data_IF_047070733386
#
_entry.id   IF_047070733386
#
_cell.length_a   1.000
_cell.length_b   1.000
_cell.length_c   1.000
_cell.angle_alpha   90.00
_cell.angle_beta   90.00
_cell.angle_gamma   90.00
#
_symmetry.space_group_name_H-M   'P 1'
#
loop_
_entity.id
_entity.type
_entity.pdbx_description
1 polymer ?
#
# COMPACT_ATOMS: atom_id res chain seq x y z
N UNK A 1 5.89 -13.18 -43.06
CA UNK A 1 6.14 -14.66 -42.39
C UNK A 1 6.82 -14.81 -41.25
N UNK A 2 7.76 -14.38 -40.60
CA UNK A 2 8.67 -14.33 -39.26
C UNK A 2 7.51 -14.36 -37.98
N UNK A 3 6.71 -12.94 -38.22
CA UNK A 3 5.93 -12.25 -37.11
C UNK A 3 4.83 -13.50 -36.55
N UNK A 4 4.25 -14.11 -38.61
CA UNK A 4 2.97 -14.54 -38.51
C UNK A 4 3.19 -16.09 -37.38
N UNK A 5 4.57 -16.32 -37.48
CA UNK A 5 5.15 -18.06 -37.43
C UNK A 5 5.90 -18.19 -35.96
N UNK A 6 5.81 -17.10 -35.20
CA UNK A 6 6.30 -16.97 -33.70
C UNK A 6 4.86 -16.52 -33.07
N UNK A 7 3.88 -15.97 -33.70
CA UNK A 7 2.92 -16.23 -32.82
C UNK A 7 1.92 -17.20 -33.07
N UNK A 8 1.92 -18.05 -33.95
CA UNK A 8 1.20 -19.26 -34.33
C UNK A 8 1.74 -20.16 -34.62
N UNK A 9 1.95 -20.30 -33.26
CA UNK A 9 2.74 -21.96 -32.87
C UNK A 9 2.23 -22.87 -33.50
N UNK A 10 3.09 -23.66 -34.84
CA UNK A 10 2.69 -24.82 -35.74
C UNK A 10 1.80 -25.45 -34.87
N UNK A 11 0.51 -26.10 -35.40
CA UNK A 11 -0.38 -26.83 -35.73
C UNK A 11 0.04 -28.70 -34.66
N UNK A 12 0.03 -28.72 -34.01
CA UNK A 12 0.49 -30.06 -33.45
C UNK A 12 -0.34 -31.58 -34.63
N UNK A 13 0.75 -31.60 -35.09
CA UNK A 13 0.50 -32.59 -36.28
C UNK A 13 -0.51 -33.95 -35.75
N UNK A 14 -0.06 -34.06 -34.72
CA UNK A 14 -0.99 -34.88 -33.56
C UNK A 14 -1.96 -35.16 -33.34
N UNK A 15 -2.68 -33.57 -33.15
CA UNK A 15 -4.33 -33.68 -32.21
C UNK A 15 -4.82 -32.63 -32.56
N UNK A 16 -5.71 -32.53 -34.03
CA UNK A 16 -5.66 -31.64 -34.79
C UNK A 16 -7.36 -30.52 -34.07
N UNK A 17 -7.47 -30.86 -32.60
CA UNK A 17 -8.54 -30.35 -31.40
C UNK A 17 -7.95 -29.47 -30.64
N UNK A 18 -6.58 -29.33 -30.89
CA UNK A 18 -6.12 -28.13 -29.21
C UNK A 18 -5.31 -27.50 -30.41
N UNK A 19 -5.25 -26.21 -30.41
CA UNK A 19 -4.14 -25.47 -30.30
C UNK A 19 -2.72 -25.65 -29.31
N UNK A 20 -1.75 -25.83 -30.05
CA UNK A 20 -0.49 -25.72 -28.43
C UNK A 20 -0.66 -24.78 -27.61
N UNK A 21 -0.16 -24.35 -26.96
CA UNK A 21 -0.70 -23.23 -25.52
C UNK A 21 0.04 -22.07 -25.00
N UNK A 22 0.93 -21.98 -25.75
CA UNK A 22 2.03 -20.76 -25.33
C UNK A 22 2.48 -20.11 -26.36
N UNK A 23 1.94 -18.87 -26.54
CA UNK A 23 2.72 -18.02 -27.80
C UNK A 23 3.49 -17.24 -27.37
N UNK A 24 4.87 -17.49 -27.90
CA UNK A 24 6.29 -17.04 -27.55
C UNK A 24 6.33 -15.41 -27.17
N UNK A 25 4.97 -14.66 -26.89
CA UNK A 25 5.28 -13.55 -27.12
C UNK A 25 6.13 -12.79 -26.57
N UNK A 26 6.50 -13.47 -25.25
CA UNK A 26 8.16 -12.71 -24.66
C UNK A 26 8.88 -12.30 -25.85
N UNK A 27 9.08 -13.31 -26.87
CA UNK A 27 9.90 -13.30 -27.77
C UNK A 27 10.17 -12.21 -28.80
N UNK A 28 9.36 -12.44 -29.16
CA UNK A 28 8.30 -11.58 -30.23
C UNK A 28 8.44 -10.08 -29.98
N UNK A 29 7.79 -9.90 -28.11
CA UNK A 29 7.53 -8.34 -27.67
C UNK A 29 9.19 -7.93 -27.19
N UNK A 30 9.99 -8.91 -27.24
CA UNK A 30 11.76 -8.06 -27.18
C UNK A 30 11.96 -7.87 -29.10
N UNK A 31 11.76 -8.08 -29.37
CA UNK A 31 11.74 -8.06 -30.76
C UNK A 31 11.61 -6.17 -31.32
N UNK A 32 11.00 -5.63 -30.67
CA UNK A 32 10.52 -4.14 -30.62
C UNK A 32 11.67 -3.34 -30.85
N UNK A 33 13.01 -3.84 -30.22
CA UNK A 33 13.79 -2.86 -29.60
C UNK A 33 14.66 -2.78 -31.17
N UNK A 34 14.57 -3.48 -32.59
CA UNK A 34 15.13 -3.46 -33.36
C UNK A 34 14.99 -2.31 -34.00
N UNK A 35 13.81 -1.48 -34.57
CA UNK A 35 13.42 -0.52 -35.29
C UNK A 35 11.81 -0.13 -34.58
N UNK A 36 11.76 1.28 -34.83
CA UNK A 36 10.39 1.42 -34.48
C UNK A 36 9.11 1.42 -35.82
N UNK A 37 9.30 0.81 -36.70
CA UNK A 37 8.64 0.53 -37.59
C UNK A 37 8.42 -0.86 -37.57
N UNK A 38 9.16 -1.99 -36.80
CA UNK A 38 9.39 -3.47 -36.64
C UNK A 38 8.45 -3.21 -35.60
N UNK A 39 8.73 -2.25 -34.63
CA UNK A 39 7.90 -2.47 -33.75
C UNK A 39 6.33 -2.19 -33.57
N UNK A 40 6.08 -1.25 -34.66
CA UNK A 40 4.81 -1.07 -34.82
C UNK A 40 4.42 -1.93 -35.67
N UNK A 41 4.56 -2.89 -36.43
CA UNK A 41 3.91 -3.89 -36.89
C UNK A 41 3.81 -5.08 -36.28
N UNK A 42 4.65 -5.45 -35.02
CA UNK A 42 4.43 -6.24 -34.16
C UNK A 42 3.10 -6.12 -33.33
N UNK A 43 3.13 -4.52 -32.98
CA UNK A 43 2.05 -4.12 -32.43
C UNK A 43 0.73 -4.65 -32.83
N UNK A 44 0.70 -4.21 -34.03
CA UNK A 44 -0.29 -4.17 -35.10
C UNK A 44 -0.92 -5.76 -35.43
N UNK A 45 0.13 -7.09 -35.77
CA UNK A 45 0.05 -8.21 -35.26
C UNK A 45 -0.55 -8.63 -34.30
N UNK A 46 0.08 -8.15 -33.36
CA UNK A 46 -0.22 -8.65 -32.08
C UNK A 46 -1.22 -8.41 -31.54
N UNK A 47 -1.99 -7.15 -31.74
CA UNK A 47 -3.59 -6.08 -31.28
C UNK A 47 -4.82 -6.39 -32.12
N UNK A 48 -4.43 -6.74 -33.27
CA UNK A 48 -5.81 -6.58 -34.14
C UNK A 48 -5.73 -7.68 -35.32
N UNK A 49 -4.40 -8.32 -35.56
CA UNK A 49 -4.64 -10.06 -36.34
C UNK A 49 -4.38 -10.76 -35.83
N UNK A 50 -4.76 -11.26 -34.41
CA UNK A 50 -4.92 -12.57 -34.12
C UNK A 50 -6.46 -13.32 -33.89
N UNK A 51 -6.70 -14.26 -33.35
CA UNK A 51 -7.46 -15.22 -33.46
C UNK A 51 -8.42 -14.41 -31.95
N UNK A 52 -9.68 -14.75 -31.73
CA UNK A 52 -10.01 -14.60 -30.29
C UNK A 52 -9.21 -15.77 -29.24
N UNK A 53 -9.12 -16.60 -29.34
CA UNK A 53 -8.43 -17.68 -28.62
C UNK A 53 -7.16 -17.23 -28.24
N UNK A 54 -6.19 -16.73 -29.04
CA UNK A 54 -4.89 -15.99 -28.74
C UNK A 54 -5.50 -14.73 -27.46
N UNK A 55 -6.34 -13.82 -27.07
CA UNK A 55 -6.17 -13.51 -26.05
C UNK A 55 -7.07 -14.26 -24.57
N UNK A 56 -7.06 -15.30 -24.74
CA UNK A 56 -7.36 -16.01 -23.66
C UNK A 56 -6.57 -16.57 -22.45
N UNK A 57 -5.18 -16.34 -23.33
CA UNK A 57 -4.36 -16.74 -22.19
C UNK A 57 -3.72 -15.58 -21.84
N UNK A 58 -3.41 -16.12 -20.54
CA UNK A 58 -2.88 -14.71 -19.56
C UNK A 58 -1.90 -13.74 -19.81
N UNK A 59 -1.06 -14.50 -20.25
CA UNK A 59 0.42 -13.82 -20.53
C UNK A 59 -0.09 -12.10 -21.63
N UNK A 60 -1.16 -13.19 -22.56
CA UNK A 60 -1.85 -11.90 -23.65
C UNK A 60 -2.41 -11.07 -23.00
N UNK A 61 -3.27 -11.29 -21.91
CA UNK A 61 -4.14 -10.42 -20.83
C UNK A 61 -3.78 -9.40 -20.67
N UNK A 62 -2.46 -9.61 -20.09
CA UNK A 62 -1.53 -8.74 -18.93
C UNK A 62 -0.84 -8.06 -20.14
N UNK A 63 -0.54 -8.28 -21.06
CA UNK A 63 0.10 -7.23 -22.67
C UNK A 63 -0.93 -6.35 -22.79
N UNK A 64 -2.03 -6.74 -22.99
CA UNK A 64 -3.43 -5.96 -23.60
C UNK A 64 -3.66 -4.94 -22.02
N UNK A 65 -3.73 -5.91 -21.44
CA UNK A 65 -3.89 -4.89 -20.03
C UNK A 65 -2.94 -3.54 -19.34
N UNK A 66 -1.33 -3.78 -19.70
CA UNK A 66 -0.26 -2.79 -19.44
C UNK A 66 -0.18 -1.66 -21.03
N UNK A 67 -0.62 -2.58 -22.43
CA UNK A 67 -0.75 -1.34 -23.34
C UNK A 67 -1.86 -1.28 -23.97
N UNK A 68 -3.16 -0.95 -23.36
CA UNK A 68 -4.42 -0.66 -22.96
C UNK A 68 -5.10 0.04 -23.91
N UNK A 69 -4.16 0.96 -23.63
CA UNK A 69 -4.32 2.75 -25.33
C UNK A 69 -4.52 1.95 -26.48
N UNK A 70 -3.03 1.68 -26.44
CA UNK A 70 -2.60 1.08 -27.49
C UNK A 70 -3.50 -0.12 -28.51
N UNK A 71 -3.45 -1.11 -27.54
CA UNK A 71 -4.76 -1.96 -28.43
C UNK A 71 -5.82 -1.25 -28.73
N UNK A 72 -6.46 -0.50 -28.24
CA UNK A 72 -7.59 0.01 -28.31
C UNK A 72 -7.74 1.41 -29.35
N UNK A 73 -6.72 1.51 -29.84
CA UNK A 73 -6.63 2.50 -30.86
C UNK A 73 -6.32 1.28 -31.91
N UNK A 74 -5.73 0.32 -31.75
CA UNK A 74 -5.70 -0.65 -33.43
C UNK A 74 -7.01 -1.35 -33.71
N UNK A 75 -7.67 -1.82 -32.31
CA UNK A 75 -8.88 -2.23 -32.86
C UNK A 75 -10.11 -1.57 -33.30
N UNK A 76 -9.51 -0.09 -32.95
CA UNK A 76 -10.34 1.22 -33.36
C UNK A 76 -10.87 1.17 -34.98
N UNK A 77 -9.61 0.27 -35.47
CA UNK A 77 -9.24 0.57 -37.03
C UNK A 77 -9.63 -0.58 -37.97
N UNK A 78 -10.23 -1.95 -37.01
CA UNK A 78 -10.71 -3.05 -37.42
C UNK A 78 -11.76 -3.78 -36.40
N UNK A 79 -13.03 -3.31 -35.59
CA UNK A 79 -13.25 -3.91 -34.46
C UNK A 79 -13.60 -5.13 -34.82
N UNK A 80 -13.87 -6.37 -35.88
CA UNK A 80 -14.07 -7.40 -35.78
C UNK A 80 -13.73 -8.24 -34.46
N UNK A 81 -12.55 -7.77 -33.96
CA UNK A 81 -11.83 -9.17 -33.25
C UNK A 81 -12.37 -8.85 -31.62
N UNK A 82 -13.08 -8.19 -31.24
CA UNK A 82 -13.47 -7.94 -30.21
C UNK A 82 -15.28 -7.71 -29.62
N UNK A 83 -16.53 -8.12 -28.65
CA UNK A 83 -17.34 -8.40 -28.42
C UNK A 83 -17.39 -6.37 -28.52
N UNK A 84 -18.74 -6.12 -29.37
CA UNK A 84 -18.96 -5.36 -30.15
C UNK A 84 -20.13 -4.10 -28.87
N UNK A 85 -20.46 -4.62 -27.90
CA UNK A 85 -21.32 -4.06 -27.09
C UNK A 85 -20.13 -3.40 -26.04
N UNK A 86 -18.96 -4.49 -25.45
CA UNK A 86 -17.83 -3.34 -24.65
C UNK A 86 -17.44 -2.99 -25.55
N UNK A 87 -17.05 -2.90 -26.96
CA UNK A 87 -16.48 -2.09 -27.41
C UNK A 87 -16.60 -0.90 -27.89
N UNK A 88 -18.05 -0.64 -28.18
CA UNK A 88 -18.97 0.73 -28.41
C UNK A 88 -19.25 1.16 -27.18
N UNK A 89 -19.42 0.34 -25.64
CA UNK A 89 -19.43 0.91 -24.41
C UNK A 89 -17.95 2.45 -24.28
N UNK A 90 -17.05 1.10 -24.05
CA UNK A 90 -15.68 2.12 -23.85
C UNK A 90 -15.86 3.53 -25.10
N UNK A 91 -15.78 3.36 -26.34
CA UNK A 91 -15.91 4.21 -27.78
C UNK A 91 -17.41 5.35 -27.33
N UNK A 92 -17.92 5.03 -26.74
CA UNK A 92 -19.54 6.05 -26.03
C UNK A 92 -18.89 7.24 -25.53
N UNK A 93 -17.74 6.29 -24.25
CA UNK A 93 -17.12 7.26 -23.33
C UNK A 93 -15.98 7.95 -23.41
N UNK A 94 -14.98 7.51 -24.80
CA UNK A 94 -14.18 8.63 -25.12
C UNK A 94 -15.02 9.57 -26.19
N UNK A 95 -15.97 9.12 -26.77
CA UNK A 95 -16.51 10.03 -27.56
C UNK A 95 -16.50 11.12 -26.83
N UNK A 96 -17.64 11.21 -25.89
CA UNK A 96 -18.17 12.33 -25.18
C UNK A 96 -16.95 13.17 -24.43
N UNK A 97 -15.94 12.93 -24.04
CA UNK A 97 -14.54 13.25 -23.43
C UNK A 97 -14.16 14.21 -25.23
N UNK A 98 -14.36 13.34 -25.96
CA UNK A 98 -13.64 14.27 -27.63
C UNK A 98 -14.41 15.45 -27.48
N UNK A 99 -16.07 15.52 -27.52
CA UNK A 99 -17.03 16.22 -28.16
C UNK A 99 -17.32 17.35 -27.07
N UNK A 100 -16.47 17.44 -25.66
CA UNK A 100 -16.16 18.85 -24.73
C UNK A 100 -15.11 19.11 -24.95
N UNK A 101 -14.13 18.82 -25.58
CA UNK A 101 -12.73 19.30 -25.23
C UNK A 101 -12.44 20.00 -27.26
N UNK A 102 -11.91 21.49 -27.16
CA UNK A 102 -11.98 22.29 -28.37
C UNK A 102 -10.31 21.89 -29.01
N UNK A 103 -10.49 21.87 -29.58
CA UNK A 103 -9.28 21.14 -30.40
C UNK A 103 -8.13 22.04 -31.68
N UNK A 104 -7.12 22.33 -31.72
CA UNK A 104 -6.35 23.35 -32.72
C UNK A 104 -6.28 22.21 -34.08
N UNK A 105 -5.96 21.08 -33.83
CA UNK A 105 -5.53 19.70 -34.49
C UNK A 105 -6.23 18.53 -34.63
N UNK A 106 -5.96 17.47 -35.73
CA UNK A 106 -5.98 16.23 -35.22
C UNK A 106 -5.05 15.36 -34.48
N UNK A 107 -3.67 15.71 -34.03
CA UNK A 107 -2.92 15.34 -33.16
C UNK A 107 -3.12 15.72 -31.45
N UNK A 108 -3.53 16.50 -31.30
CA UNK A 108 -4.38 16.91 -29.97
C UNK A 108 -5.77 16.08 -29.64
N UNK A 109 -6.11 15.88 -30.59
CA UNK A 109 -7.64 14.95 -30.36
C UNK A 109 -6.96 13.34 -30.72
N UNK A 110 -5.92 12.70 -30.91
CA UNK A 110 -5.35 12.08 -31.07
C UNK A 110 -4.52 11.85 -29.43
N UNK A 111 -4.02 11.99 -28.75
CA UNK A 111 -3.88 12.52 -27.86
C UNK A 111 -4.67 12.41 -26.20
N UNK A 112 -5.82 12.88 -26.83
CA UNK A 112 -6.46 13.78 -25.96
C UNK A 112 -7.91 11.39 -25.57
N UNK A 113 -7.58 11.06 -26.61
CA UNK A 113 -8.03 9.47 -26.81
C UNK A 113 -6.76 8.73 -25.96
N UNK A 114 -6.09 8.59 -26.33
CA UNK A 114 -4.96 7.84 -25.87
C UNK A 114 -5.17 8.16 -24.56
N UNK A 115 -4.89 9.30 -23.77
CA UNK A 115 -4.77 9.99 -22.56
C UNK A 115 -5.60 9.00 -21.75
N UNK A 116 -7.51 9.25 -22.34
CA UNK A 116 -8.59 8.63 -21.87
C UNK A 116 -8.56 7.10 -21.89
N UNK A 117 -8.18 6.54 -23.11
CA UNK A 117 -7.74 5.13 -22.71
C UNK A 117 -6.87 4.83 -21.48
N UNK A 118 -5.19 5.35 -21.63
CA UNK A 118 -4.44 5.29 -20.67
C UNK A 118 -4.97 5.30 -19.29
N UNK A 119 -5.99 6.37 -18.77
CA UNK A 119 -6.48 6.50 -17.49
C UNK A 119 -7.52 5.53 -17.51
N UNK A 120 -8.66 4.67 -18.60
CA UNK A 120 -9.26 3.91 -18.18
C UNK A 120 -7.91 2.38 -17.74
N UNK A 121 -7.12 1.96 -18.24
CA UNK A 121 -6.26 1.01 -17.99
C UNK A 121 -6.37 0.90 -16.07
N UNK A 122 -5.89 2.06 -15.03
CA UNK A 122 -6.21 2.75 -14.18
C UNK A 122 -7.16 2.73 -13.28
N UNK A 123 -8.71 3.05 -13.64
CA UNK A 123 -9.80 3.27 -13.25
C UNK A 123 -10.49 2.23 -13.06
N UNK A 124 -10.49 1.57 -14.08
CA UNK A 124 -11.90 0.30 -14.24
C UNK A 124 -11.42 -0.72 -14.00
N UNK A 125 -12.16 -1.93 -13.80
CA UNK A 125 -11.89 -2.87 -13.39
C UNK A 125 -11.33 -4.13 -14.58
N UNK A 126 -9.92 -3.79 -14.37
CA UNK A 126 -9.40 -4.14 -16.09
C UNK A 126 -9.48 -5.58 -16.65
N UNK A 127 -9.89 -6.77 -15.52
CA UNK A 127 -9.60 -7.90 -15.65
C UNK A 127 -11.18 -8.42 -16.14
N UNK A 128 -12.35 -7.48 -15.55
CA UNK A 128 -13.80 -7.83 -15.70
C UNK A 128 -13.71 -6.99 -17.45
N UNK A 129 -13.50 -6.16 -17.77
CA UNK A 129 -12.89 -5.31 -19.25
C UNK A 129 -12.25 -6.14 -19.96
N UNK A 130 -11.10 -6.67 -19.80
CA UNK A 130 -10.63 -7.45 -20.96
C UNK A 130 -11.33 -9.10 -21.03
N UNK A 131 -12.26 -9.30 -19.31
CA UNK A 131 -13.05 -10.61 -19.92
C UNK A 131 -14.36 -10.02 -21.03
N UNK A 132 -14.68 -8.89 -20.82
CA UNK A 132 -16.07 -8.68 -21.31
C UNK A 132 -15.95 -8.09 -22.89
N UNK A 133 -13.86 -8.04 -23.27
CA UNK A 133 -13.81 -7.74 -24.90
C UNK A 133 -13.77 -9.08 -25.61
N UNK A 134 -13.96 -10.36 -24.78
CA UNK A 134 -14.02 -11.27 -25.44
C UNK A 134 -14.98 -12.57 -25.35
N UNK A 135 -15.99 -12.39 -24.47
CA UNK A 135 -16.99 -12.98 -23.63
C UNK A 135 -17.90 -12.98 -24.45
N UNK A 136 -18.42 -13.60 -25.00
CA UNK A 136 -19.79 -13.99 -26.26
C UNK A 136 -21.06 -14.96 -25.40
N UNK A 137 -20.78 -14.97 -24.32
CA UNK A 137 -21.65 -15.62 -23.33
C UNK A 137 -22.99 -14.90 -22.73
N UNK A 138 -24.23 -15.25 -23.57
CA UNK A 138 -24.97 -14.41 -23.26
C UNK A 138 -25.81 -15.23 -21.92
N UNK A 139 -25.59 -14.10 -21.14
CA UNK A 139 -25.76 -13.34 -19.87
C UNK A 139 -24.97 -13.99 -18.62
N UNK A 140 -24.07 -13.45 -19.55
CA UNK A 140 -22.64 -13.81 -18.27
C UNK A 140 -22.33 -12.58 -17.30
N UNK A 141 -22.77 -13.10 -15.89
CA UNK A 141 -22.47 -12.22 -14.43
C UNK A 141 -21.83 -11.30 -14.44
N UNK A 142 -20.32 -11.47 -14.56
CA UNK A 142 -19.26 -10.62 -14.87
C UNK A 142 -19.33 -9.29 -15.81
N UNK A 143 -20.15 -9.68 -17.22
CA UNK A 143 -20.81 -8.61 -18.00
C UNK A 143 -21.95 -8.18 -17.80
N UNK A 144 -22.54 -8.81 -17.41
CA UNK A 144 -23.76 -7.81 -16.45
C UNK A 144 -23.99 -7.02 -15.68
N UNK A 145 -22.91 -7.29 -14.70
CA UNK A 145 -22.55 -6.52 -13.33
C UNK A 145 -21.72 -4.96 -14.47
N UNK A 146 -20.96 -5.41 -15.23
CA UNK A 146 -20.12 -4.18 -15.72
C UNK A 146 -20.95 -3.65 -16.82
N UNK A 147 -21.59 -4.08 -17.55
CA UNK A 147 -22.35 -3.25 -18.89
C UNK A 147 -23.93 -3.03 -19.12
N UNK A 148 -24.71 -4.36 -17.51
CA UNK A 148 -26.03 -4.23 -17.86
C UNK A 148 -26.57 -5.19 -18.71
N UNK A 149 -27.85 -5.78 -18.79
CA UNK A 149 -28.15 -6.13 -20.09
C UNK A 149 -28.58 -5.48 -21.62
N UNK A 150 -28.34 -4.57 -21.62
CA UNK A 150 -28.17 -3.68 -22.71
C UNK A 150 -27.67 -2.02 -22.59
N UNK A 151 -26.50 -1.81 -23.11
CA UNK A 151 -25.94 -0.73 -23.22
C UNK A 151 -27.50 1.44 -23.49
N UNK A 152 -27.63 1.85 -22.20
CA UNK A 152 -28.27 2.90 -22.19
C UNK A 152 -28.16 3.51 -23.31
N UNK A 153 -29.35 4.50 -24.29
CA UNK A 153 -29.54 5.31 -24.80
C UNK A 153 -28.75 6.35 -24.50
N UNK A 154 -28.59 6.96 -23.67
CA UNK A 154 -27.37 7.84 -23.29
C UNK A 154 -27.01 7.34 -21.90
N UNK A 155 -25.68 8.34 -22.21
CA UNK A 155 -24.15 7.68 -21.17
C UNK A 155 -24.34 8.30 -19.92
N UNK A 156 -24.45 7.06 -19.02
CA UNK A 156 -24.65 7.61 -17.32
C UNK A 156 -23.74 8.38 -17.10
N UNK A 157 -24.30 8.88 -15.86
CA UNK A 157 -23.51 9.64 -15.06
C UNK A 157 -22.23 9.37 -14.52
N UNK A 158 -22.51 8.24 -14.38
CA UNK A 158 -21.20 7.41 -13.53
C UNK A 158 -19.88 7.59 -15.11
N UNK A 159 -20.36 6.97 -15.94
CA UNK A 159 -19.66 7.09 -17.33
C UNK A 159 -18.86 7.80 -17.81
N UNK A 160 -19.75 9.08 -17.52
CA UNK A 160 -19.39 10.51 -17.95
C UNK A 160 -18.21 10.82 -17.44
N UNK A 161 -18.48 10.44 -15.56
CA UNK A 161 -17.25 11.02 -14.85
C UNK A 161 -16.05 10.24 -15.44
N UNK A 162 -16.10 8.82 -14.98
CA UNK A 162 -15.19 7.96 -15.52
C UNK A 162 -13.97 8.46 -16.43
N UNK A 163 -15.12 8.77 -17.66
CA UNK A 163 -14.60 9.30 -18.72
C UNK A 163 -13.34 10.86 -18.80
N UNK A 164 -14.17 11.24 -18.20
CA UNK A 164 -13.80 12.75 -17.39
C UNK A 164 -12.44 12.56 -16.63
N UNK A 165 -12.30 11.92 -15.87
CA UNK A 165 -11.28 11.48 -14.96
C UNK A 165 -10.42 10.71 -15.25
N UNK A 166 -10.54 9.76 -16.88
CA UNK A 166 -9.63 9.38 -17.21
C UNK A 166 -8.64 10.42 -18.01
N UNK A 167 -9.60 11.09 -18.91
CA UNK A 167 -9.14 11.64 -19.48
C UNK A 167 -8.02 12.87 -18.69
N UNK A 168 -7.90 12.88 -17.20
CA UNK A 168 -7.59 14.17 -16.47
C UNK A 168 -8.38 15.47 -16.64
N UNK A 169 -9.52 15.62 -17.49
CA UNK A 169 -10.07 16.83 -17.35
C UNK A 169 -10.78 17.42 -16.45
N UNK A 170 -10.13 17.92 -15.47
CA UNK A 170 -11.09 19.05 -14.14
C UNK A 170 -12.05 19.47 -14.90
N UNK A 171 -11.90 20.44 -15.92
CA UNK A 171 -13.14 21.32 -16.29
C UNK A 171 -14.19 20.68 -16.37
N UNK A 172 -14.57 19.36 -17.02
CA UNK A 172 -14.97 18.83 -17.47
C UNK A 172 -15.83 18.51 -16.26
N UNK A 173 -15.21 17.70 -14.75
CA UNK A 173 -15.62 17.46 -14.06
C UNK A 173 -16.10 18.03 -12.92
N UNK A 174 -15.70 19.59 -13.00
CA UNK A 174 -16.36 20.69 -12.60
C UNK A 174 -17.88 21.17 -12.98
N UNK A 175 -17.97 20.59 -14.45
CA UNK A 175 -19.49 20.86 -14.76
C UNK A 175 -20.33 19.64 -14.60
N UNK A 176 -19.34 18.43 -14.52
CA UNK A 176 -20.17 17.09 -14.10
C UNK A 176 -20.73 16.99 -12.44
N UNK A 177 -19.93 17.09 -11.65
CA UNK A 177 -20.23 16.92 -10.21
C UNK A 177 -21.10 17.77 -9.75
N UNK A 178 -21.97 19.44 -9.78
CA UNK A 178 -23.20 19.65 -9.50
C UNK A 178 -24.28 19.38 -9.82
N UNK A 179 -24.32 18.67 -11.00
CA UNK A 179 -25.35 18.15 -11.71
C UNK A 179 -26.08 16.77 -11.26
N UNK A 180 -25.05 16.18 -10.04
CA UNK A 180 -25.31 14.99 -9.72
C UNK A 180 -26.94 15.19 -8.60
N UNK A 181 -27.59 13.62 -9.33
CA UNK A 181 -28.87 13.70 -8.68
C UNK A 181 -28.34 12.67 -6.94
N UNK A 182 -29.33 12.41 -5.96
CA UNK A 182 -28.76 11.68 -5.08
C UNK A 182 -28.30 10.17 -5.10
N UNK A 183 -28.79 9.23 -6.43
CA UNK A 183 -28.70 7.98 -6.58
C UNK A 183 -27.36 8.32 -7.11
N UNK A 184 -26.78 9.17 -8.01
CA UNK A 184 -25.40 9.51 -8.41
C UNK A 184 -24.39 9.42 -7.51
N UNK A 185 -24.79 10.35 -6.42
CA UNK A 185 -23.99 10.78 -5.03
C UNK A 185 -23.47 9.37 -4.48
N UNK A 186 -24.32 8.94 -4.29
CA UNK A 186 -24.03 7.35 -3.47
C UNK A 186 -23.64 6.48 -4.10
N UNK A 187 -23.45 6.56 -5.64
CA UNK A 187 -22.54 5.80 -6.29
C UNK A 187 -21.15 6.75 -6.37
N UNK A 188 -21.14 7.90 -6.89
CA UNK A 188 -20.01 8.60 -7.10
C UNK A 188 -19.01 7.98 -5.77
N UNK A 189 -19.72 8.12 -4.17
CA UNK A 189 -18.79 7.95 -2.71
C UNK A 189 -18.62 6.03 -2.92
N UNK A 190 -19.50 4.92 -3.41
CA UNK A 190 -19.09 3.61 -3.61
C UNK A 190 -17.77 3.54 -4.30
N UNK A 191 -18.08 4.41 -5.57
CA UNK A 191 -16.85 4.26 -6.68
C UNK A 191 -15.31 4.50 -6.62
N UNK A 192 -15.03 5.00 -5.22
CA UNK A 192 -13.91 5.32 -4.65
C UNK A 192 -12.85 6.41 -5.77
N UNK A 193 -13.78 7.39 -6.00
CA UNK A 193 -12.87 8.60 -6.87
C UNK A 193 -11.57 9.23 -6.64
N UNK A 194 -11.55 9.59 -5.39
CA UNK A 194 -10.35 9.79 -4.84
C UNK A 194 -9.17 8.70 -4.83
N UNK A 195 -9.44 7.79 -4.55
CA UNK A 195 -8.32 6.89 -4.84
C UNK A 195 -7.70 6.40 -6.94
N UNK A 196 -9.22 6.79 -7.60
CA UNK A 196 -9.00 7.24 -8.66
C UNK A 196 -7.93 8.19 -9.46
N UNK A 197 -8.26 9.27 -8.50
CA UNK A 197 -7.72 10.52 -8.98
C UNK A 197 -5.60 10.30 -8.38
N UNK A 198 -6.10 9.60 -7.24
CA UNK A 198 -4.51 9.58 -6.84
C UNK A 198 -3.42 8.61 -7.89
N UNK A 199 -4.73 7.52 -7.68
CA UNK A 199 -3.80 6.37 -9.07
C UNK A 199 -3.68 7.41 -10.36
N UNK A 200 -4.59 8.05 -10.97
CA UNK A 200 -4.21 8.99 -11.79
C UNK A 200 -2.86 10.07 -12.06
N UNK A 201 -2.28 9.82 -10.14
CA UNK A 201 -1.39 11.36 -9.90
C UNK A 201 -1.91 12.03 -10.51
N UNK A 202 -3.04 12.75 -10.63
CA UNK A 202 -4.14 14.01 -10.51
C UNK A 202 -3.99 15.04 -9.54
N UNK A 203 -3.93 16.00 -9.36
CA UNK A 203 -3.50 16.48 -7.97
C UNK A 203 -5.07 17.41 -8.36
N UNK A 204 -5.31 17.55 -8.97
CA UNK A 204 -6.20 19.00 -9.63
C UNK A 204 -7.83 18.24 -9.67
N UNK A 205 -7.84 16.81 -10.61
CA UNK A 205 -9.14 16.43 -10.34
C UNK A 205 -9.04 16.31 -9.05
N UNK A 206 -7.99 15.06 -7.86
CA UNK A 206 -8.28 15.00 -6.75
C UNK A 206 -9.06 16.30 -5.98
N UNK A 207 -8.75 17.60 -5.96
CA UNK A 207 -8.75 18.37 -5.46
C UNK A 207 -10.32 18.82 -5.71
N UNK A 208 -10.76 19.06 -7.35
CA UNK A 208 -11.77 19.54 -7.68
C UNK A 208 -12.79 18.41 -6.89
N UNK A 209 -12.64 17.10 -6.64
CA UNK A 209 -13.70 15.83 -6.13
C UNK A 209 -13.87 16.20 -4.59
N UNK A 210 -12.40 16.21 -3.68
CA UNK A 210 -12.68 16.40 -2.50
C UNK A 210 -13.58 17.96 -1.84
N UNK A 211 -13.08 18.83 -2.80
CA UNK A 211 -14.26 20.48 -2.52
C UNK A 211 -15.43 20.11 -3.08
N UNK A 212 -16.18 19.35 -4.05
CA UNK A 212 -17.45 18.79 -4.22
C UNK A 212 -17.80 18.24 -2.75
N UNK A 213 -17.26 17.19 -2.42
CA UNK A 213 -17.56 16.33 -1.40
C UNK A 213 -17.60 17.30 0.02
N UNK A 214 -16.85 18.16 0.20
CA UNK A 214 -17.19 19.86 1.25
C UNK A 214 -17.71 20.20 1.33
N UNK A 215 -18.99 20.32 -0.24
CA UNK A 215 -20.00 21.02 -0.14
C UNK A 215 -21.44 20.10 0.31
N UNK A 216 -21.26 18.89 0.15
CA UNK A 216 -21.89 17.80 0.89
C UNK A 216 -21.98 16.90 2.09
N UNK A 217 -21.32 17.55 2.86
CA UNK A 217 -20.66 17.26 4.04
C UNK A 217 -22.02 17.22 5.40
N UNK A 218 -23.24 18.29 5.28
CA UNK A 218 -24.04 18.54 5.77
C UNK A 218 -25.03 17.12 5.62
N UNK A 219 -25.13 16.14 4.84
CA UNK A 219 -26.08 15.36 4.61
C UNK A 219 -25.31 13.81 5.06
N UNK A 220 -23.95 13.83 4.83
CA UNK A 220 -23.53 12.49 4.67
C UNK A 220 -22.55 11.67 5.99
N UNK A 221 -22.62 13.03 7.14
CA UNK A 221 -21.43 12.02 8.30
C UNK A 221 -22.46 10.74 8.56
N UNK A 222 -23.72 10.92 8.24
CA UNK A 222 -23.84 9.50 8.72
C UNK A 222 -23.58 8.31 8.02
N UNK A 223 -22.89 8.68 6.18
CA UNK A 223 -22.89 7.40 5.45
C UNK A 223 -21.36 7.16 5.85
N UNK A 224 -20.59 7.70 6.46
CA UNK A 224 -19.13 8.06 6.43
C UNK A 224 -18.47 7.01 7.40
N UNK A 225 -19.33 6.75 8.67
CA UNK A 225 -19.47 6.06 10.32
C UNK A 225 -20.14 4.93 10.00
N UNK A 226 -21.15 4.99 9.61
CA UNK A 226 -22.06 3.49 9.47
C UNK A 226 -21.84 2.79 8.28
N UNK A 227 -20.91 1.46 8.35
CA UNK A 227 -21.29 0.76 7.40
C UNK A 227 -20.47 0.34 6.07
N UNK A 228 -19.96 1.36 5.52
CA UNK A 228 -19.33 1.46 4.18
C UNK A 228 -17.53 1.30 4.55
N UNK A 229 -17.28 -0.04 4.58
CA UNK A 229 -15.89 -0.36 4.17
C UNK A 229 -15.10 -0.10 2.91
N UNK A 230 -15.64 0.64 1.62
CA UNK A 230 -14.99 0.72 0.55
C UNK A 230 -14.77 2.26 0.42
N UNK A 231 -15.43 3.51 1.25
CA UNK A 231 -14.92 4.77 1.17
C UNK A 231 -14.29 5.17 2.48
N UNK A 232 -12.48 4.79 1.92
CA UNK A 232 -11.52 5.39 2.98
C UNK A 232 -10.75 6.18 2.60
N UNK A 233 -10.52 7.65 3.07
CA UNK A 233 -9.69 8.52 2.67
C UNK A 233 -8.65 8.44 3.64
N UNK A 234 -8.50 7.21 4.56
CA UNK A 234 -7.49 6.50 5.38
C UNK A 234 -6.44 5.97 4.83
N UNK A 235 -7.53 4.95 3.59
CA UNK A 235 -6.97 4.07 2.86
C UNK A 235 -5.95 5.04 1.55
N UNK A 236 -6.78 6.05 1.24
CA UNK A 236 -6.22 6.90 0.07
C UNK A 236 -4.54 7.57 0.52
N UNK A 237 -4.79 8.07 2.11
CA UNK A 237 -3.87 8.46 2.38
C UNK A 237 -2.52 7.62 2.55
N UNK A 238 -2.79 6.19 3.23
CA UNK A 238 -2.21 4.94 3.13
C UNK A 238 -1.26 4.68 2.02
N UNK A 239 -1.79 5.11 0.53
CA UNK A 239 -1.68 4.65 -0.64
C UNK A 239 -0.53 5.76 -1.60
N UNK A 240 -1.25 7.31 -0.79
CA UNK A 240 -0.68 8.31 -1.46
C UNK A 240 0.98 8.31 -0.85
N UNK A 241 1.18 7.75 0.75
CA UNK A 241 2.07 7.61 1.17
C UNK A 241 3.27 7.03 0.83
N UNK A 242 2.74 5.47 0.83
CA UNK A 242 3.44 4.14 -0.20
C UNK A 242 4.11 4.49 -1.11
N UNK A 243 2.88 5.32 -1.78
CA UNK A 243 3.71 5.93 -3.37
C UNK A 243 4.43 7.15 -3.93
N UNK A 244 5.04 7.35 -2.73
CA UNK A 244 5.31 8.96 -2.35
C UNK A 244 5.16 9.83 -2.98
N UNK A 245 3.66 10.13 -3.05
CA UNK A 245 3.02 11.15 -3.30
C UNK A 245 2.35 12.41 -2.14
N UNK A 246 3.65 13.06 -1.79
CA UNK A 246 3.39 13.84 -1.13
C UNK A 246 2.08 15.17 -0.82
N UNK A 247 1.90 15.77 -2.26
CA UNK A 247 1.07 16.64 -2.33
C UNK A 247 -0.37 15.98 -2.08
N UNK A 248 -0.60 14.82 -2.59
CA UNK A 248 -2.00 14.67 -2.60
C UNK A 248 -2.10 14.11 -1.13
N UNK A 249 -0.63 13.42 -0.58
CA UNK A 249 -0.98 13.14 1.27
C UNK A 249 -1.35 14.89 1.72
N UNK A 250 -0.76 15.26 1.65
CA UNK A 250 -0.91 16.48 2.27
C UNK A 250 -2.34 17.19 2.61
N UNK A 251 -2.53 17.21 1.20
CA UNK A 251 -4.21 17.62 0.63
C UNK A 251 -5.51 16.64 1.56
N UNK A 252 -5.03 15.14 1.39
CA UNK A 252 -6.05 14.35 1.88
C UNK A 252 -5.57 14.47 3.47
N UNK A 253 -4.47 15.00 4.29
CA UNK A 253 -4.47 15.12 5.40
C UNK A 253 -5.71 16.19 6.03
N UNK A 254 -4.98 17.44 5.49
CA UNK A 254 -5.97 18.13 5.49
C UNK A 254 -7.47 18.21 5.41
N UNK A 255 -8.11 17.38 4.71
CA UNK A 255 -9.41 17.25 4.33
C UNK A 255 -9.88 16.46 5.32
N UNK A 256 -8.96 15.79 5.64
CA UNK A 256 -9.44 14.59 6.75
C UNK A 256 -9.58 15.34 7.96
N UNK A 257 -8.51 16.16 8.28
CA UNK A 257 -8.55 17.15 10.07
C UNK A 257 -9.90 17.72 10.34
N UNK A 258 -10.38 18.62 8.52
CA UNK A 258 -11.29 19.47 8.98
C UNK A 258 -12.28 18.79 8.87
N UNK A 259 -12.58 17.59 7.81
CA UNK A 259 -13.73 17.23 7.78
C UNK A 259 -14.43 15.77 8.42
N UNK A 260 -13.40 15.06 9.26
CA UNK A 260 -13.52 13.97 9.66
C UNK A 260 -13.35 13.65 10.84
N UNK A 261 -14.37 12.25 11.74
CA UNK A 261 -13.62 12.32 13.44
C UNK A 261 -12.32 11.81 13.30
N UNK A 262 -11.67 12.45 14.83
CA UNK A 262 -10.65 11.19 15.12
C UNK A 262 -10.30 9.93 14.53
N UNK A 263 -8.95 9.73 13.94
CA UNK A 263 -8.97 8.56 13.30
C UNK A 263 -8.45 7.66 14.60
N UNK A 264 -8.76 6.10 14.02
CA UNK A 264 -8.43 5.16 15.08
C UNK A 264 -6.95 5.02 15.27
N UNK A 265 -6.35 4.58 16.75
CA UNK A 265 -4.98 4.06 16.98
C UNK A 265 -4.63 3.21 15.70
N UNK A 266 -5.27 2.26 15.57
CA UNK A 266 -4.68 1.50 14.06
C UNK A 266 -4.36 2.42 12.89
N UNK A 267 -5.97 2.97 12.65
CA UNK A 267 -5.23 3.52 11.47
C UNK A 267 -4.15 4.59 10.87
N UNK A 268 -4.45 5.67 12.21
CA UNK A 268 -2.81 6.38 12.18
C UNK A 268 -1.40 5.38 12.44
N UNK A 269 -1.32 4.34 13.51
CA UNK A 269 -0.21 3.59 13.19
C UNK A 269 0.20 3.22 11.66
N UNK A 270 -1.18 3.24 11.02
CA UNK A 270 -0.89 2.98 9.65
C UNK A 270 -0.05 3.72 8.86
N UNK A 271 -0.80 4.74 8.69
CA UNK A 271 -0.19 6.04 8.02
C UNK A 271 1.17 6.30 8.45
N UNK A 272 1.44 6.49 9.92
CA UNK A 272 3.16 6.14 10.47
C UNK A 272 3.81 5.30 9.55
N UNK A 273 3.44 3.74 10.09
CA UNK A 273 4.07 3.16 9.22
C UNK A 273 4.64 3.03 7.72
N UNK A 274 3.67 3.57 7.30
CA UNK A 274 3.52 3.58 5.29
C UNK A 274 4.87 4.46 5.13
N UNK A 275 4.72 6.14 5.99
CA UNK A 275 5.22 7.25 5.90
C UNK A 275 6.44 6.86 6.26
N UNK A 276 7.50 5.66 7.09
CA UNK A 276 8.35 5.78 7.90
C UNK A 276 8.65 4.04 7.15
N UNK A 277 7.94 3.70 6.18
CA UNK A 277 8.55 2.12 5.37
C UNK A 277 9.72 2.94 4.41
N UNK A 278 10.82 2.60 4.41
CA UNK A 278 12.48 3.22 3.09
C UNK A 278 12.40 4.59 2.99
N UNK A 279 12.35 5.25 4.55
CA UNK A 279 12.64 6.08 4.22
C UNK A 279 13.41 7.08 3.45
N UNK A 280 13.42 7.62 2.38
CA UNK A 280 14.64 8.49 1.53
C UNK A 280 13.93 10.40 2.22
N UNK A 281 15.00 11.11 1.80
CA UNK A 281 14.71 12.41 2.05
C UNK A 281 12.98 12.87 2.03
N UNK A 282 12.37 12.60 1.01
CA UNK A 282 10.92 12.73 0.54
C UNK A 282 9.97 12.01 1.83
N UNK A 283 10.39 10.93 1.95
CA UNK A 283 9.65 10.16 3.52
C UNK A 283 9.62 10.81 4.35
N UNK A 284 10.74 11.35 4.78
CA UNK A 284 10.60 12.00 6.08
C UNK A 284 9.70 13.44 6.41
N UNK A 285 9.33 14.28 5.05
CA UNK A 285 8.54 15.21 4.91
C UNK A 285 7.18 14.67 4.62
N UNK A 286 7.18 13.34 4.57
CA UNK A 286 5.85 12.72 4.56
C UNK A 286 5.61 12.16 5.98
N UNK A 287 6.71 11.85 6.75
CA UNK A 287 6.08 11.48 7.93
C UNK A 287 5.67 12.97 8.69
N UNK A 288 6.74 13.98 8.37
CA UNK A 288 6.53 15.50 9.22
C UNK A 288 5.08 15.90 9.06
N UNK A 289 4.40 15.59 7.67
CA UNK A 289 3.15 15.96 7.44
C UNK A 289 2.01 14.60 8.28
N UNK A 290 2.25 13.85 8.27
CA UNK A 290 1.39 12.33 9.30
C UNK A 290 1.68 13.21 11.20
N UNK A 291 2.92 13.64 11.28
CA UNK A 291 3.09 14.08 12.78
C UNK A 291 2.24 14.89 13.09
N UNK A 292 2.51 16.23 11.84
CA UNK A 292 1.86 17.54 12.51
C UNK A 292 0.60 17.20 12.47
N UNK A 293 -0.36 16.44 11.85
CA UNK A 293 -1.44 15.93 12.05
C UNK A 293 -2.46 15.56 13.34
N UNK A 294 -1.20 15.08 13.99
CA UNK A 294 -1.75 15.03 15.49
C UNK A 294 -0.61 15.79 16.42
N UNK A 295 -0.69 17.24 15.80
CA UNK A 295 -0.56 18.05 16.76
C UNK A 295 -1.18 19.00 17.01
N UNK A 296 -2.19 19.40 18.90
CA UNK A 296 -2.86 19.58 19.33
C UNK A 296 -4.14 19.67 19.84
N UNK A 297 -4.39 18.26 19.07
CA UNK A 297 -5.84 17.89 19.24
C UNK A 297 -5.89 15.85 19.23
N UNK A 298 -5.38 15.48 19.36
CA UNK A 298 -4.79 14.11 19.73
C UNK A 298 -3.42 13.53 20.07
N UNK A 299 -3.77 12.89 21.21
CA UNK A 299 -2.11 12.54 21.33
C UNK A 299 -2.04 10.78 21.11
N UNK A 300 -2.31 10.64 19.66
CA UNK A 300 -1.86 8.86 18.78
C UNK A 300 -0.77 8.60 18.70
N UNK A 301 0.22 9.41 19.34
CA UNK A 301 1.71 8.77 19.26
C UNK A 301 2.08 7.41 20.69
N UNK A 302 0.89 6.48 20.27
CA UNK A 302 0.82 5.01 21.65
C UNK A 302 1.62 4.13 21.08
N UNK A 303 1.59 2.98 21.66
CA UNK A 303 2.24 2.31 21.74
C UNK A 303 2.36 1.34 20.31
N UNK A 304 1.30 1.06 19.63
CA UNK A 304 1.09 0.86 18.22
C UNK A 304 1.50 1.52 17.08
N UNK A 305 1.55 3.18 16.91
CA UNK A 305 2.90 3.72 16.51
C UNK A 305 3.90 3.45 16.79
N UNK A 306 4.44 3.47 17.89
CA UNK A 306 6.22 3.26 18.06
C UNK A 306 6.26 1.49 17.90
N UNK A 307 5.51 0.63 18.02
CA UNK A 307 5.69 -0.78 17.50
C UNK A 307 6.05 -0.63 15.97
N UNK A 308 5.02 0.12 14.96
CA UNK A 308 5.47 0.05 13.67
C UNK A 308 6.14 0.60 12.94
N UNK A 309 6.72 2.18 13.78
CA UNK A 309 7.99 2.70 13.75
C UNK A 309 8.99 2.28 13.73
N UNK A 310 9.25 1.43 14.95
CA UNK A 310 10.28 0.21 15.34
C UNK A 310 10.71 -1.12 14.45
N UNK A 311 9.57 -1.71 13.74
CA UNK A 311 9.66 -2.47 13.07
C UNK A 311 10.03 -2.20 11.87
N UNK A 312 9.41 -1.28 11.11
CA UNK A 312 9.59 -0.99 9.79
C UNK A 312 10.29 0.72 9.44
N UNK A 313 10.63 1.54 10.38
CA UNK A 313 11.16 2.58 10.10
C UNK A 313 12.64 2.81 10.13
N UNK A 314 13.78 3.38 9.43
CA UNK A 314 14.79 3.46 9.56
C UNK A 314 15.58 4.71 10.57
N UNK A 315 16.58 5.17 10.78
CA UNK A 315 17.02 5.71 12.25
C UNK A 315 16.54 7.22 11.93
N UNK A 316 16.70 7.78 11.13
CA UNK A 316 15.83 9.04 11.06
C UNK A 316 14.29 8.95 11.07
N UNK A 317 13.09 8.38 10.54
CA UNK A 317 12.52 8.20 10.89
C UNK A 317 11.63 7.89 12.34
N UNK A 318 12.88 6.97 13.19
CA UNK A 318 13.04 6.53 14.59
C UNK A 318 13.02 7.92 15.32
N UNK A 319 13.87 8.48 15.19
CA UNK A 319 14.50 9.90 15.74
C UNK A 319 13.05 11.22 15.81
N UNK A 320 12.90 11.23 14.36
CA UNK A 320 11.88 12.25 14.53
C UNK A 320 10.72 11.66 14.70
N UNK A 321 10.14 10.68 15.00
CA UNK A 321 8.87 9.68 15.69
C UNK A 321 9.11 10.47 17.29
N UNK A 322 10.24 10.36 17.62
CA UNK A 322 10.58 10.19 19.39
C UNK A 322 10.80 11.60 19.57
N UNK A 323 11.18 12.43 18.67
CA UNK A 323 10.66 14.00 18.54
C UNK A 323 8.75 14.41 19.50
N UNK A 324 7.98 13.94 19.11
CA UNK A 324 6.88 13.81 19.56
C UNK A 324 6.36 13.21 20.86
N UNK A 325 7.19 12.32 21.34
CA UNK A 325 7.01 11.74 22.20
C UNK A 325 7.06 12.27 23.89
N UNK A 326 6.42 12.48 24.99
CA UNK A 326 6.27 13.51 25.76
C UNK A 326 6.86 12.76 26.58
N UNK A 327 7.08 11.89 27.35
CA UNK A 327 8.06 11.04 27.93
C UNK A 327 8.79 9.28 27.52
N UNK A 328 9.57 9.42 26.93
CA UNK A 328 10.87 8.14 26.95
C UNK A 328 10.38 6.97 27.75
N UNK A 329 10.50 7.95 28.63
CA UNK A 329 10.65 6.82 30.07
C UNK A 329 9.76 6.26 31.12
N UNK A 330 8.43 6.84 30.76
CA UNK A 330 7.30 6.76 31.14
C UNK A 330 6.36 5.59 30.34
N UNK A 331 5.87 4.69 31.09
CA UNK A 331 4.96 3.38 30.37
C UNK A 331 4.60 2.38 31.51
N UNK A 332 4.18 1.17 31.07
CA UNK A 332 4.50 -0.07 31.44
C UNK A 332 5.25 -1.03 30.73
N UNK A 333 5.25 -1.70 30.73
CA UNK A 333 5.89 -3.08 30.28
C UNK A 333 5.43 -3.24 28.27
N UNK A 334 4.23 -2.83 28.64
CA UNK A 334 3.84 -3.31 27.12
C UNK A 334 3.86 -1.85 26.41
N UNK A 335 3.58 -0.19 27.10
CA UNK A 335 3.38 0.88 26.47
C UNK A 335 4.56 1.82 26.75
N UNK A 336 6.12 1.60 27.46
CA UNK A 336 6.95 2.06 27.52
C UNK A 336 7.51 2.41 26.48
N UNK A 337 8.10 3.41 26.06
CA UNK A 337 8.51 3.38 24.60
C UNK A 337 10.13 2.44 24.30
N UNK A 338 10.93 2.33 25.58
CA UNK A 338 11.96 1.56 25.48
C UNK A 338 11.65 0.10 25.42
N UNK A 339 10.86 -0.35 25.98
CA UNK A 339 10.30 -2.09 26.06
C UNK A 339 9.72 -2.12 24.85
N UNK A 340 8.97 -1.20 23.97
CA UNK A 340 8.42 -1.88 22.67
C UNK A 340 9.82 -1.80 21.70
N UNK A 341 10.59 -0.80 22.04
CA UNK A 341 11.90 -0.69 21.24
C UNK A 341 12.78 -2.30 21.35
N UNK A 342 13.05 -2.56 22.76
CA UNK A 342 13.35 -3.85 22.81
C UNK A 342 12.78 -5.64 22.41
N UNK A 343 11.32 -4.99 22.77
CA UNK A 343 10.36 -5.92 21.84
C UNK A 343 10.34 -6.52 20.48
N UNK A 344 10.77 -4.88 19.54
CA UNK A 344 10.50 -5.22 18.14
C UNK A 344 12.07 -6.01 17.60
N UNK A 345 12.88 -6.00 18.51
CA UNK A 345 14.07 -7.04 17.85
C UNK A 345 15.00 -5.92 16.90
N UNK A 346 14.88 -4.43 17.26
CA UNK A 346 15.99 -3.95 16.06
C UNK A 346 16.41 -3.16 17.19
N UNK A 347 17.64 -3.43 17.04
CA UNK A 347 19.06 -2.24 17.79
C UNK A 347 19.34 -1.15 17.27
N UNK A 348 18.79 -0.61 16.17
CA UNK A 348 18.56 0.80 15.17
C UNK A 348 17.47 1.52 16.24
N UNK A 349 16.34 1.03 16.53
CA UNK A 349 15.37 1.51 17.64
C UNK A 349 15.57 1.53 18.84
N UNK A 350 16.45 0.75 19.47
CA UNK A 350 17.19 0.56 20.71
C UNK A 350 18.11 1.91 21.09
N UNK A 351 19.18 1.79 20.15
CA UNK A 351 20.06 2.79 19.29
C UNK A 351 19.53 4.32 19.54
N UNK A 352 18.37 4.65 18.75
CA UNK A 352 17.33 5.59 18.50
C UNK A 352 17.15 6.43 20.06
N UNK A 353 16.47 5.25 20.87
CA UNK A 353 15.64 5.89 22.12
C UNK A 353 16.75 6.37 23.09
N UNK A 354 17.80 5.56 22.83
CA UNK A 354 19.12 6.07 24.02
C UNK A 354 19.56 7.23 23.62
N UNK A 355 19.67 7.67 22.43
CA UNK A 355 20.16 8.95 21.67
C UNK A 355 18.89 10.10 22.29
N UNK A 356 17.75 9.66 22.11
CA UNK A 356 16.22 10.33 22.95
C UNK A 356 16.39 10.30 24.59
N UNK A 357 17.47 9.94 25.23
CA UNK A 357 17.39 10.04 26.66
C UNK A 357 16.69 9.13 27.26
N UNK A 358 16.29 7.54 26.50
CA UNK A 358 15.91 6.74 27.51
C UNK A 358 17.00 5.89 28.29
N UNK A 359 16.08 5.40 29.54
CA UNK A 359 16.81 5.06 30.75
C UNK A 359 17.10 3.55 30.14
N UNK A 360 18.50 3.10 30.03
CA UNK A 360 18.70 1.70 29.60
C UNK A 360 18.02 0.70 30.69
N UNK A 361 18.71 1.16 31.84
CA UNK A 361 18.11 0.68 32.90
C UNK A 361 16.78 1.09 34.05
N UNK A 362 15.73 1.23 32.70
CA UNK A 362 14.10 1.39 32.97
C UNK A 362 13.72 0.63 33.99
N UNK A 363 13.07 0.85 35.05
CA UNK A 363 12.54 -0.66 36.42
C UNK A 363 11.15 -0.05 36.50
N UNK A 364 10.47 -1.09 35.26
CA UNK A 364 8.63 -1.19 35.46
C UNK A 364 8.12 -2.20 36.49
N UNK A 365 7.19 -2.15 37.15
CA UNK A 365 6.01 -3.08 37.54
C UNK A 365 5.61 -3.68 36.51
N UNK A 366 5.46 -5.12 36.46
CA UNK A 366 4.81 -6.18 34.86
C UNK A 366 3.19 -5.65 35.74
N UNK A 367 2.98 -5.74 34.84
CA UNK A 367 1.29 -5.65 35.04
C UNK A 367 0.56 -6.71 35.08
N UNK A 368 1.48 -8.14 34.43
CA UNK A 368 0.95 -9.59 34.92
C UNK A 368 1.41 -10.06 36.41
N UNK A 369 0.59 -10.25 37.34
CA UNK A 369 0.86 -11.13 38.72
C UNK A 369 1.22 -12.39 37.91
N UNK A 370 1.60 -13.45 37.28
CA UNK A 370 1.71 -14.65 37.25
C UNK A 370 2.99 -14.32 36.77
N UNK A 371 4.25 -13.25 36.44
CA UNK A 371 5.65 -13.48 36.17
C UNK A 371 6.35 -13.52 37.57
N UNK A 372 5.57 -13.13 38.81
CA UNK A 372 6.13 -13.45 40.23
C UNK A 372 7.53 -12.65 40.52
N UNK A 373 7.17 -11.16 39.55
CA UNK A 373 8.39 -10.55 39.51
C UNK A 373 7.93 -9.39 40.15
N UNK A 374 8.32 -8.40 41.01
CA UNK A 374 8.36 -7.14 41.59
C UNK A 374 8.59 -5.88 40.37
N UNK A 375 9.57 -6.08 39.79
CA UNK A 375 9.88 -5.36 38.50
C UNK A 375 10.91 -5.98 37.74
N UNK A 376 10.96 -5.26 36.42
CA UNK A 376 10.95 -5.97 34.92
C UNK A 376 12.19 -4.73 34.52
N UNK A 377 13.24 -5.15 33.88
CA UNK A 377 14.06 -4.30 33.21
C UNK A 377 14.20 -4.47 31.47
N UNK A 378 14.75 -3.86 30.51
CA UNK A 378 14.91 -4.02 29.13
C UNK A 378 15.71 -5.30 28.91
N UNK A 379 16.94 -5.55 29.78
CA UNK A 379 17.78 -6.37 29.62
C UNK A 379 17.08 -7.81 29.90
N UNK A 380 16.44 -7.84 31.08
CA UNK A 380 15.63 -9.12 31.69
C UNK A 380 14.53 -9.68 30.43
N UNK A 381 13.91 -8.43 29.53
CA UNK A 381 13.07 -8.83 28.57
C UNK A 381 13.60 -9.17 27.49
N UNK A 382 14.89 -9.00 27.28
CA UNK A 382 15.70 -9.10 25.97
C UNK A 382 16.23 -10.63 26.61
N UNK A 383 16.68 -11.03 28.01
CA UNK A 383 16.77 -12.39 27.95
C UNK A 383 15.98 -13.68 27.68
N UNK A 384 14.89 -13.00 28.47
CA UNK A 384 13.70 -13.92 28.23
C UNK A 384 12.88 -14.31 26.86
N UNK A 385 13.27 -13.13 26.03
CA UNK A 385 13.12 -13.51 24.21
C UNK A 385 14.07 -14.44 23.86
N UNK A 386 15.50 -14.83 24.52
CA UNK A 386 16.26 -14.87 24.37
C UNK A 386 16.79 -14.38 22.74
N UNK A 387 16.58 -13.10 22.76
CA UNK A 387 17.38 -12.67 21.70
C UNK A 387 18.82 -12.15 21.82
N UNK A 388 19.80 -12.22 21.33
CA UNK A 388 20.80 -12.37 21.70
C UNK A 388 21.27 -11.40 21.33
N UNK A 389 21.17 -10.39 20.15
CA UNK A 389 21.40 -9.14 19.79
C UNK A 389 21.02 -8.59 20.22
N UNK A 390 19.67 -8.14 20.57
CA UNK A 390 19.42 -7.20 21.61
C UNK A 390 20.15 -7.35 22.98
N UNK A 391 20.35 -8.18 23.65
CA UNK A 391 20.65 -8.57 25.10
C UNK A 391 22.25 -8.25 25.03
N UNK A 392 23.42 -7.91 23.75
CA UNK A 392 24.50 -7.66 23.33
C UNK A 392 24.20 -6.30 23.25
N UNK A 393 23.47 -6.04 22.58
CA UNK A 393 23.20 -4.65 22.26
C UNK A 393 23.18 -3.63 23.99
N UNK A 394 22.11 -3.77 25.15
CA UNK A 394 21.90 -3.59 25.92
C UNK A 394 23.07 -3.60 26.73
N UNK A 395 23.50 -4.37 26.99
CA UNK A 395 24.74 -4.56 27.85
C UNK A 395 25.75 -3.79 27.79
N UNK A 396 26.50 -3.12 26.00
CA UNK A 396 26.95 -2.70 25.25
C UNK A 396 26.78 -1.37 25.50
N UNK A 397 25.13 -0.92 25.99
CA UNK A 397 24.47 0.39 26.06
C UNK A 397 25.15 -0.04 27.54
N UNK A 398 25.18 -0.41 28.62
CA UNK A 398 25.38 0.41 30.09
C UNK A 398 23.94 -0.55 31.02
N UNK A 399 23.56 -1.44 30.16
CA UNK A 399 22.68 -2.18 31.01
C UNK A 399 22.91 -3.11 32.44
N UNK A 400 22.79 -2.81 33.17
CA UNK A 400 22.73 -3.30 34.91
C UNK A 400 22.75 -4.84 34.58
N UNK A 401 23.57 -5.44 34.53
CA UNK A 401 23.09 -7.22 34.69
C UNK A 401 22.63 -7.52 35.74
N UNK A 402 21.40 -8.23 35.54
CA UNK A 402 20.00 -8.70 36.33
C UNK A 402 21.11 -9.77 37.13
N UNK A 403 21.16 -9.78 38.59
CA UNK A 403 21.45 -11.00 39.08
C UNK A 403 20.91 -12.44 38.97
N UNK A 404 21.92 -13.70 38.96
CA UNK A 404 21.78 -14.55 38.35
C UNK A 404 20.86 -15.36 38.72
N UNK A 405 20.55 -15.43 39.25
CA UNK A 405 18.36 -15.82 39.63
C UNK A 405 17.67 -15.59 38.59
N UNK A 406 17.65 -14.54 38.31
CA UNK A 406 16.92 -14.49 36.96
C UNK A 406 17.13 -14.25 36.01
N UNK A 407 18.34 -15.07 35.52
CA UNK A 407 19.03 -15.75 34.43
C UNK A 407 17.89 -16.77 33.44
N UNK A 408 18.12 -16.59 32.63
CA UNK A 408 17.39 -17.81 31.67
C UNK A 408 18.33 -18.73 31.12
N UNK A 409 17.78 -19.92 30.99
CA UNK A 409 18.67 -21.47 31.23
C UNK A 409 18.85 -21.60 29.36
N UNK A 410 18.50 -20.65 28.59
CA UNK A 410 18.91 -20.59 27.51
C UNK A 410 20.28 -20.40 26.91
N UNK A 411 21.24 -21.34 26.20
CA UNK A 411 22.83 -21.24 26.49
C UNK A 411 22.98 -20.10 25.78
N UNK A 412 22.74 -19.88 24.99
CA UNK A 412 23.63 -18.43 23.94
C UNK A 412 23.06 -17.56 25.26
N UNK A 413 22.24 -17.17 25.69
CA UNK A 413 22.08 -15.58 26.38
C UNK A 413 22.44 -16.16 27.61
N UNK A 414 22.43 -17.13 28.11
CA UNK A 414 23.35 -17.29 29.80
C UNK A 414 24.87 -17.31 29.42
N UNK A 415 25.77 -17.76 28.37
CA UNK A 415 26.86 -17.81 28.12
C UNK A 415 26.72 -16.02 27.63
N UNK A 416 26.59 -15.10 27.13
CA UNK A 416 26.61 -13.64 27.42
C UNK A 416 26.47 -13.39 28.46
N UNK A 417 25.46 -13.48 29.18
CA UNK A 417 25.25 -12.96 30.54
C UNK A 417 26.54 -13.19 31.29
N UNK A 418 26.89 -14.49 31.20
CA UNK A 418 27.89 -15.07 32.13
C UNK A 418 28.94 -14.57 31.96
N UNK A 419 29.39 -14.26 30.56
CA UNK A 419 30.76 -13.64 30.27
C UNK A 419 30.71 -12.12 30.54
N UNK A 420 29.45 -11.58 30.56
CA UNK A 420 29.70 -9.93 30.69
C UNK A 420 29.69 -10.02 32.19
N UNK A 421 28.85 -10.60 33.06
CA UNK A 421 28.61 -10.53 35.05
C UNK A 421 30.22 -10.85 35.27
N UNK A 422 30.78 -12.08 34.54
CA UNK A 422 32.26 -12.65 34.80
C UNK A 422 33.35 -11.51 34.55
N UNK A 423 33.32 -10.73 34.03
CA UNK A 423 34.22 -9.01 33.83
C UNK A 423 33.89 -8.06 34.69
N UNK A 424 32.65 -8.02 35.85
CA UNK A 424 32.37 -7.23 36.92
C UNK A 424 32.85 -7.87 38.11
N UNK A 425 33.16 -8.79 38.45
CA UNK A 425 33.25 -9.67 39.42
C UNK A 425 34.25 -10.76 38.99
N UNK A 426 34.66 -10.99 40.30
CA UNK A 426 36.05 -12.17 40.54
C UNK A 426 35.29 -12.73 41.31
N UNK A 427 33.74 -13.30 41.28
CA UNK A 427 33.49 -14.07 42.01
C UNK A 427 33.00 -15.17 40.43
N UNK A 428 33.43 -16.81 40.95
CA UNK A 428 33.11 -17.60 40.35
C UNK A 428 31.61 -17.86 40.01
N UNK A 429 31.04 -17.31 38.90
CA UNK A 429 30.12 -18.05 38.53
C UNK A 429 29.28 -19.13 37.92
N UNK A 430 28.71 -20.10 38.15
CA UNK A 430 28.25 -21.54 38.15
C UNK A 430 28.26 -21.10 36.42
N UNK A 431 28.91 -22.75 35.47
CA UNK A 431 28.65 -22.80 34.43
C UNK A 431 27.00 -23.56 34.56
N UNK A 432 26.80 -23.41 33.16
CA UNK A 432 25.31 -23.45 32.44
C UNK A 432 24.10 -24.77 33.26
N UNK A 433 25.62 -26.16 33.25
CA UNK A 433 24.92 -27.36 33.65
C UNK A 433 24.86 -27.05 35.05
N UNK A 434 25.59 -26.49 35.91
CA UNK A 434 25.57 -26.67 37.28
C UNK A 434 24.09 -25.58 37.50
N UNK A 435 24.14 -24.02 36.99
CA UNK A 435 22.84 -23.04 37.19
C UNK A 435 21.73 -24.30 36.82
N UNK A 436 21.94 -24.68 35.84
CA UNK A 436 20.35 -25.76 35.78
C UNK A 436 19.75 -26.77 37.22
N UNK A 437 21.07 -27.06 37.88
CA UNK A 437 20.66 -28.00 38.59
C UNK A 437 20.78 -27.29 40.32
N UNK A 438 21.23 -26.08 40.30
CA UNK A 438 21.28 -24.85 41.31
C UNK A 438 19.61 -24.44 41.73
N UNK A 439 19.69 -24.72 43.27
CA UNK A 439 17.95 -24.26 43.80
C UNK A 439 18.60 -22.95 43.66
N UNK A 440 16.97 -22.38 43.83
CA UNK A 440 16.56 -20.89 43.68
C UNK A 440 17.20 -20.09 44.29
N UNK A 441 17.78 -19.95 46.26
CA UNK A 441 17.65 -20.24 47.60
C UNK A 441 19.74 -19.71 47.25
N UNK A 442 20.51 -21.12 46.55
CA UNK A 442 21.45 -21.07 46.63
C UNK A 442 22.02 -19.63 45.53
N UNK A 443 21.24 -19.64 44.42
CA UNK A 443 21.20 -18.47 43.38
C UNK A 443 21.72 -17.54 44.22
N UNK A 444 20.13 -17.09 44.99
CA UNK A 444 20.24 -15.84 45.82
C UNK A 444 21.39 -15.44 46.51
N UNK A 445 21.74 -16.31 46.94
CA UNK A 445 23.21 -16.15 48.19
C UNK A 445 24.45 -15.60 47.24
N UNK A 446 24.30 -15.63 45.82
CA UNK A 446 25.89 -15.44 45.16
C UNK A 446 25.54 -13.88 44.89
N UNK A 447 26.57 -12.88 45.64
CA UNK A 447 26.21 -11.57 45.51
C UNK A 447 27.76 -10.98 44.53
N UNK A 448 27.39 -10.85 43.52
CA UNK A 448 28.43 -10.22 42.81
C UNK A 448 27.93 -8.42 42.22
#
# INVERSE_FOLDING_TARGET
MVIHELVITSKDPSDSWRPSPHPNIGQLWKLRGVSRSFAAEIEREVFSQQPREFYSHRNVQRLVKTHFSRFMLQVSRKPGSVNQMMFTWLQRMVQYVVEQVEYEDKEQRTEVIDKTYNGFSKILPMDDVIHALWCDSVGCSNCSRLLGSELPIRLPYHDKFCAALAASNHRLLSKILPKLDTTDRDRLITTQPTLFAVQMRDLTSLNTILRYLETQLTSTQIFFTAEYKMFSISRCISITLWEKYLPAAQLLLDYYEKNLPCPSSRTYSGWVAEASANCSLDQLQALKAVLRFNTGRWNLIGPDTLGAVYAQGNSAAIQEVLQHVEDINKGTLSTAPFFIAVRSGRAIAIQACLQAGANVNLSVRPNMRAIGRTHITPLETAAHRHDVSIVRTLIESGATIPHISKWPTHARTYRLLHEAASKLTDVVLPDLEHFKRCNKNDLKALRY
#
